data_IF_157944268064
#
_entry.id   IF_157944268064
#
_cell.length_a   1.000
_cell.length_b   1.000
_cell.length_c   1.000
_cell.angle_alpha   90.00
_cell.angle_beta   90.00
_cell.angle_gamma   90.00
#
_symmetry.space_group_name_H-M   'P 1'
#
loop_
_entity.id
_entity.type
_entity.pdbx_description
1 polymer ?
#
# COMPACT_ATOMS: atom_id res chain seq x y z
N UNK A 1 -10.35 -19.56 -13.83
CA UNK A 1 -9.46 -19.12 -12.85
C UNK A 1 -10.29 -18.69 -11.67
N UNK A 2 -9.75 -19.11 -10.69
CA UNK A 2 -10.75 -18.65 -9.50
C UNK A 2 -10.54 -16.69 -9.41
N UNK A 3 -11.82 -16.27 -8.32
CA UNK A 3 -11.21 -14.97 -8.19
C UNK A 3 -11.54 -15.30 -6.88
N UNK A 4 -11.25 -14.17 -6.03
CA UNK A 4 -10.10 -13.85 -4.59
C UNK A 4 -10.98 -13.21 -4.10
N UNK A 5 -11.41 -13.73 -3.15
CA UNK A 5 -12.07 -12.76 -1.90
C UNK A 5 -11.02 -12.60 -0.90
N UNK A 6 -11.09 -11.18 -0.67
CA UNK A 6 -9.71 -11.03 0.30
C UNK A 6 -10.13 -11.04 1.59
N UNK A 7 -9.57 -11.99 2.23
CA UNK A 7 -10.15 -12.39 3.81
C UNK A 7 -9.08 -12.72 4.38
N UNK A 8 -7.56 -12.90 4.17
CA UNK A 8 -6.57 -13.38 5.17
C UNK A 8 -5.20 -12.61 4.20
N UNK A 9 -5.21 -11.26 3.79
CA UNK A 9 -4.00 -10.26 3.09
C UNK A 9 -2.80 -10.49 4.34
N UNK A 10 -2.12 -10.60 4.10
CA UNK A 10 -0.80 -10.08 4.72
C UNK A 10 -0.12 -8.62 4.37
N UNK A 11 -0.12 -7.98 6.04
CA UNK A 11 0.47 -7.01 4.95
C UNK A 11 2.20 -6.26 6.48
N UNK A 12 2.98 -6.22 6.11
CA UNK A 12 4.12 -6.04 6.99
C UNK A 12 4.97 -4.50 6.83
N UNK A 13 4.74 -3.73 8.01
CA UNK A 13 5.80 -2.33 8.04
C UNK A 13 7.10 -2.61 8.89
N UNK A 14 8.17 -2.75 8.02
CA UNK A 14 8.92 -2.81 8.93
C UNK A 14 9.87 -4.25 10.00
N UNK A 15 9.06 -5.34 8.92
CA UNK A 15 9.15 -6.60 9.72
C UNK A 15 8.15 -6.71 10.60
N UNK A 16 7.49 -5.82 10.93
CA UNK A 16 6.10 -6.09 12.02
C UNK A 16 4.84 -6.65 11.33
N UNK A 17 4.12 -7.87 11.35
CA UNK A 17 3.04 -8.12 11.00
C UNK A 17 1.57 -6.88 11.69
N UNK A 18 1.16 -6.57 10.53
CA UNK A 18 0.17 -5.32 10.92
C UNK A 18 -1.73 -6.19 10.61
N UNK A 19 -1.57 -7.59 10.00
CA UNK A 19 -2.37 -7.30 8.66
C UNK A 19 -3.99 -7.70 9.90
N UNK A 20 -3.59 -8.27 11.40
CA UNK A 20 -4.61 -8.03 12.13
C UNK A 20 -5.24 -6.71 12.29
N UNK A 21 -4.85 -5.51 12.31
CA UNK A 21 -5.55 -4.70 12.25
C UNK A 21 -5.92 -3.74 11.14
N UNK A 22 -5.54 -4.15 9.70
CA UNK A 22 -6.23 -3.19 8.76
C UNK A 22 -7.34 -4.26 8.21
N UNK A 23 -8.05 -3.35 7.69
CA UNK A 23 -9.49 -3.65 7.15
C UNK A 23 -9.66 -3.70 5.79
N UNK A 24 -8.68 -2.63 4.89
CA UNK A 24 -8.47 -2.41 3.64
C UNK A 24 -7.41 -2.24 3.11
N UNK A 25 -6.49 -2.92 2.40
CA UNK A 25 -5.80 -1.92 1.50
C UNK A 25 -5.72 -2.04 -0.06
N UNK A 26 -5.64 -1.07 -0.51
CA UNK A 26 -5.06 -1.15 -1.66
C UNK A 26 -3.38 -0.29 -2.38
N UNK A 27 -3.00 -1.24 -3.35
CA UNK A 27 -2.18 -1.32 -3.72
C UNK A 27 -2.26 -0.76 -5.41
N UNK A 28 -2.00 0.79 -5.83
CA UNK A 28 -1.80 1.13 -6.97
C UNK A 28 -0.47 1.50 -7.69
N UNK A 29 -0.53 1.41 -8.89
CA UNK A 29 0.59 1.71 -9.56
C UNK A 29 0.37 2.34 -10.66
N UNK A 30 0.70 3.62 -11.36
CA UNK A 30 0.39 4.18 -12.04
C UNK A 30 1.55 4.50 -13.13
N UNK A 31 1.82 4.96 -14.37
CA UNK A 31 2.96 5.79 -14.93
C UNK A 31 2.05 7.36 -15.52
N UNK A 32 3.05 8.16 -15.52
CA UNK A 32 2.72 9.17 -16.13
C UNK A 32 2.88 9.48 -17.71
N UNK A 33 1.78 9.91 -18.05
CA UNK A 33 1.21 10.13 -19.62
C UNK A 33 2.29 11.42 -20.37
N UNK A 34 3.20 10.43 -21.46
CA UNK A 34 3.39 11.77 -22.31
C UNK A 34 2.93 11.88 -23.55
N UNK A 35 2.66 12.84 -23.95
CA UNK A 35 2.51 12.92 -25.01
C UNK A 35 2.79 13.57 -26.11
N UNK A 36 3.03 12.58 -27.16
CA UNK A 36 4.35 12.99 -28.02
C UNK A 36 3.55 12.99 -29.44
N UNK A 37 2.86 13.16 -29.40
CA UNK A 37 1.95 13.25 -31.22
C UNK A 37 2.39 14.14 -31.47
N UNK A 38 2.64 14.67 -32.62
CA UNK A 38 3.35 15.22 -33.90
C UNK A 38 2.65 15.45 -35.22
N UNK A 39 3.35 16.34 -36.05
CA UNK A 39 2.50 16.54 -37.01
C UNK A 39 2.32 15.62 -38.06
N UNK A 40 1.32 15.17 -38.94
CA UNK A 40 1.12 13.95 -39.52
C UNK A 40 0.71 12.86 -39.22
N UNK A 41 0.45 13.18 -37.86
CA UNK A 41 -0.47 12.18 -37.04
C UNK A 41 -2.02 12.40 -36.97
N UNK A 42 -2.23 11.16 -37.12
CA UNK A 42 -3.98 11.39 -37.35
C UNK A 42 -4.57 11.05 -35.77
N UNK A 43 -4.28 10.31 -35.28
CA UNK A 43 -4.50 10.08 -33.78
C UNK A 43 -3.37 10.19 -32.74
N UNK A 44 -3.53 10.84 -31.40
CA UNK A 44 -2.14 11.11 -30.30
C UNK A 44 -1.73 10.11 -30.19
N UNK A 45 -0.53 10.23 -29.97
CA UNK A 45 0.67 9.28 -29.42
C UNK A 45 1.36 9.38 -28.04
N UNK A 46 1.64 8.18 -26.95
CA UNK A 46 1.67 8.53 -25.41
C UNK A 46 2.47 7.17 -25.38
N UNK A 47 3.34 8.00 -24.51
CA UNK A 47 4.82 7.49 -24.00
C UNK A 47 4.46 6.92 -22.72
N UNK A 48 4.87 6.70 -21.93
CA UNK A 48 4.82 6.22 -20.25
C UNK A 48 5.95 7.18 -19.52
N UNK A 49 5.82 7.89 -19.04
CA UNK A 49 6.87 8.34 -18.52
C UNK A 49 7.22 7.64 -16.92
N UNK A 50 7.46 8.36 -15.75
CA UNK A 50 8.13 7.83 -14.51
C UNK A 50 6.45 7.32 -14.03
N UNK A 51 7.04 6.20 -13.02
CA UNK A 51 6.06 5.61 -12.18
C UNK A 51 5.46 6.38 -11.27
N UNK A 52 4.57 6.53 -10.66
CA UNK A 52 3.62 6.94 -9.77
C UNK A 52 2.93 6.46 -8.83
N UNK A 53 3.28 5.87 -7.86
CA UNK A 53 2.91 4.26 -7.06
C UNK A 53 2.52 5.55 -5.57
N UNK A 54 1.16 4.29 -5.44
CA UNK A 54 0.76 4.58 -4.11
C UNK A 54 0.25 4.03 -3.31
N UNK A 55 -0.22 3.48 -2.02
CA UNK A 55 -0.56 2.68 -1.69
C UNK A 55 -1.64 3.43 -0.16
N UNK A 56 -3.28 2.84 0.02
CA UNK A 56 -3.61 3.18 0.56
C UNK A 56 -4.58 1.89 2.18
N UNK A 57 -4.08 2.57 3.33
CA UNK A 57 -4.61 1.54 4.25
C UNK A 57 -5.33 2.16 5.07
N UNK A 58 -6.79 1.27 5.66
CA UNK A 58 -7.46 1.60 6.76
C UNK A 58 -7.42 0.81 7.53
N UNK A 59 -6.55 1.74 8.87
CA UNK A 59 -6.16 0.60 10.12
C UNK A 59 -7.37 0.86 10.90
N UNK A 60 -7.36 -0.42 11.74
CA UNK A 60 -8.35 0.06 12.96
C UNK A 60 -7.24 0.17 14.25
N UNK A 61 -7.48 1.36 15.04
CA UNK A 61 -6.46 1.59 15.82
C UNK A 61 -6.41 1.24 16.58
N UNK A 62 -5.18 0.70 17.34
CA UNK A 62 -4.85 0.03 18.65
C UNK A 62 -3.45 0.67 18.94
N UNK A 63 -3.40 0.49 20.17
CA UNK A 63 -2.99 1.58 21.80
C UNK A 63 -1.70 0.69 22.15
N UNK A 64 -1.94 -0.98 21.98
CA UNK A 64 -1.22 -1.86 22.57
C UNK A 64 0.05 -1.69 21.85
N UNK A 65 0.97 -2.25 22.83
CA UNK A 65 2.81 -2.61 22.64
C UNK A 65 2.83 -3.17 21.61
N UNK A 66 3.79 -3.04 20.49
CA UNK A 66 4.29 -3.43 18.96
C UNK A 66 2.92 -3.39 18.09
N UNK A 67 1.72 -2.73 18.30
CA UNK A 67 0.49 -2.40 17.49
C UNK A 67 0.61 -1.39 16.34
N UNK A 68 -0.58 -0.42 15.87
CA UNK A 68 -0.33 0.03 14.85
C UNK A 68 0.34 1.41 15.05
N UNK A 69 -0.07 1.54 16.36
CA UNK A 69 0.04 3.24 16.76
C UNK A 69 1.76 3.08 17.50
N UNK A 70 2.25 2.01 17.97
CA UNK A 70 2.99 1.85 18.50
C UNK A 70 4.53 1.94 17.70
N UNK A 71 4.06 1.67 16.30
CA UNK A 71 4.53 0.75 15.07
C UNK A 71 4.61 1.89 14.12
N UNK A 72 3.75 2.80 13.32
CA UNK A 72 3.23 4.11 12.58
C UNK A 72 3.73 5.11 13.16
N UNK A 73 3.47 5.24 14.10
CA UNK A 73 4.01 7.07 14.90
C UNK A 73 5.67 7.25 14.95
N UNK A 74 6.16 6.43 15.35
CA UNK A 74 7.62 6.61 14.90
C UNK A 74 8.26 7.09 13.55
N UNK A 75 7.53 6.35 12.80
CA UNK A 75 8.25 6.14 11.02
C UNK A 75 7.32 7.79 10.61
N UNK A 76 6.65 7.75 11.53
CA UNK A 76 6.25 9.55 10.58
C UNK A 76 7.21 10.44 9.91
N UNK A 77 6.98 10.74 8.43
CA UNK A 77 7.85 11.14 7.76
C UNK A 77 9.46 10.35 7.45
N UNK A 78 9.31 9.33 7.10
CA UNK A 78 10.16 8.51 6.93
C UNK A 78 9.76 7.28 5.57
N UNK A 79 10.74 6.95 5.14
CA UNK A 79 10.44 5.93 4.40
C UNK A 79 10.50 4.26 4.93
N UNK A 80 9.77 3.41 4.66
CA UNK A 80 9.59 2.20 5.07
C UNK A 80 9.23 1.00 4.35
N UNK A 81 10.45 -0.34 4.55
CA UNK A 81 9.98 -1.15 3.74
C UNK A 81 8.60 -2.10 4.27
N UNK A 82 7.56 -2.25 2.99
CA UNK A 82 6.61 -2.46 3.22
C UNK A 82 6.11 -3.93 1.95
N UNK A 83 5.88 -5.13 3.17
CA UNK A 83 5.36 -6.06 2.03
C UNK A 83 3.67 -6.37 2.28
N UNK A 84 2.98 -6.82 1.01
CA UNK A 84 1.66 -6.99 1.08
C UNK A 84 1.76 -8.55 0.38
N UNK A 85 0.92 -9.45 0.42
CA UNK A 85 0.34 -10.60 0.13
C UNK A 85 -1.05 -10.91 -0.39
N UNK A 86 -1.49 -11.27 -1.22
CA UNK A 86 -3.12 -11.45 -1.02
C UNK A 86 -3.74 -12.25 -0.08
N UNK A 87 -3.05 -13.43 0.19
CA UNK A 87 -3.10 -14.55 1.48
C UNK A 87 -1.81 -14.27 1.86
N UNK A 88 -2.21 -14.86 3.22
CA UNK A 88 -0.43 -15.31 4.33
C UNK A 88 -0.59 -16.69 4.58
N UNK A 89 0.16 -17.16 3.07
CA UNK A 89 0.43 -18.28 3.11
C UNK A 89 1.96 -17.88 2.49
N UNK A 90 2.90 -19.17 2.46
CA UNK A 90 3.94 -19.37 1.26
C UNK A 90 3.56 -18.43 0.15
N UNK A 91 4.85 -17.49 -0.48
CA UNK A 91 4.91 -16.76 -1.70
C UNK A 91 4.77 -18.18 -2.72
N UNK A 92 4.17 -17.79 -4.08
CA UNK A 92 4.16 -18.45 -4.77
C UNK A 92 3.11 -17.78 -5.80
N UNK A 93 3.67 -18.20 -7.01
CA UNK A 93 3.06 -17.53 -8.00
C UNK A 93 1.15 -17.31 -8.61
N UNK A 94 0.98 -17.94 -7.63
CA UNK A 94 -0.48 -17.56 -7.51
C UNK A 94 -0.79 -16.59 -6.20
N UNK A 95 -0.11 -16.74 -5.57
CA UNK A 95 -0.01 -15.32 -4.31
C UNK A 95 1.48 -15.24 -4.32
N UNK A 96 1.51 -13.90 -5.21
CA UNK A 96 2.42 -12.85 -5.16
C UNK A 96 2.73 -12.29 -3.61
N UNK A 97 4.44 -11.75 -3.58
CA UNK A 97 4.34 -10.81 -2.88
C UNK A 97 4.71 -9.36 -3.47
N UNK A 98 4.52 -8.18 -2.87
CA UNK A 98 4.55 -6.76 -3.59
C UNK A 98 5.60 -6.62 -1.99
N UNK A 99 6.63 -5.74 -2.66
CA UNK A 99 7.54 -4.79 -1.87
C UNK A 99 7.71 -3.82 -2.24
N UNK A 100 7.39 -2.73 -1.26
CA UNK A 100 8.01 -1.39 -1.69
C UNK A 100 8.45 -0.67 -0.57
N UNK A 101 8.87 0.79 -0.44
CA UNK A 101 9.32 1.83 0.47
C UNK A 101 8.03 2.72 0.01
N UNK A 102 7.40 2.62 1.27
CA UNK A 102 6.37 3.70 1.41
C UNK A 102 7.05 4.54 2.37
N UNK A 103 6.56 6.06 1.91
CA UNK A 103 6.95 6.91 2.83
C UNK A 103 5.44 7.44 3.81
N UNK A 104 6.37 7.62 5.08
CA UNK A 104 4.55 7.69 6.13
C UNK A 104 4.66 9.57 5.74
N UNK A 105 3.52 9.91 5.25
CA UNK A 105 3.87 10.97 5.24
C UNK A 105 2.51 11.66 6.02
N UNK A 106 1.53 10.97 6.71
CA UNK A 106 0.48 11.30 7.16
C UNK A 106 0.09 10.42 8.00
N UNK A 107 -0.62 10.24 9.08
CA UNK A 107 -1.21 9.54 10.30
C UNK A 107 -2.13 10.37 11.12
N UNK A 108 -3.55 9.80 10.84
CA UNK A 108 -4.55 10.28 12.11
C UNK A 108 -4.17 9.39 13.27
N UNK A 109 -3.63 9.84 14.30
CA UNK A 109 -3.28 9.25 15.50
C UNK A 109 -4.80 8.82 16.52
N UNK A 110 -5.60 9.73 16.89
CA UNK A 110 -6.73 9.98 17.11
C UNK A 110 -7.98 10.36 16.14
N UNK A 111 -9.07 8.89 16.00
CA UNK A 111 -10.21 9.16 15.17
C UNK A 111 -11.58 8.66 14.99
N UNK A 112 -12.11 9.22 15.80
CA UNK A 112 -12.95 8.32 16.05
C UNK A 112 -14.16 9.31 16.43
N UNK A 113 -15.76 8.61 16.79
CA UNK A 113 -16.82 9.42 17.71
C UNK A 113 -17.29 8.46 18.81
N UNK A 114 -17.61 9.20 19.62
CA UNK A 114 -18.39 8.53 20.77
C UNK A 114 -19.40 7.14 19.95
N UNK A 115 -19.83 6.11 20.75
CA UNK A 115 -20.10 4.66 20.46
C UNK A 115 -19.33 4.11 18.75
N UNK A 116 -18.63 4.61 18.40
CA UNK A 116 -17.42 4.43 17.16
C UNK A 116 -16.36 3.62 17.16
N UNK A 117 -16.03 2.75 16.12
CA UNK A 117 -14.61 1.92 16.34
C UNK A 117 -13.62 3.19 15.83
N UNK A 118 -12.67 3.19 16.38
CA UNK A 118 -11.31 4.06 16.35
C UNK A 118 -10.78 3.62 14.70
N UNK A 119 -10.76 4.08 14.08
CA UNK A 119 -10.20 4.29 12.44
C UNK A 119 -8.89 4.93 12.14
N UNK A 120 -8.12 4.67 11.39
CA UNK A 120 -6.89 6.10 10.88
C UNK A 120 -6.82 5.07 9.00
N UNK A 121 -7.37 6.02 8.02
CA UNK A 121 -7.35 5.43 7.03
C UNK A 121 -6.61 7.09 5.99
N UNK A 122 -5.51 6.32 5.61
CA UNK A 122 -4.08 6.89 4.97
C UNK A 122 -4.00 6.71 3.69
N UNK A 123 -3.46 7.36 2.79
CA UNK A 123 -2.74 7.27 1.44
C UNK A 123 -1.32 7.77 1.64
N UNK A 124 -0.55 6.56 0.83
CA UNK A 124 0.86 6.86 0.93
C UNK A 124 1.74 6.54 -0.32
N UNK A 125 2.70 7.99 -0.50
CA UNK A 125 3.25 7.84 -2.19
C UNK A 125 4.64 6.32 -1.33
N UNK A 126 4.27 6.20 -2.65
CA UNK A 126 5.50 5.39 -2.37
C UNK A 126 6.82 5.58 -3.23
N UNK A 127 8.02 5.59 -2.18
CA UNK A 127 9.04 5.92 -2.77
C UNK A 127 9.91 5.19 -3.71
N UNK A 128 9.81 4.96 -4.57
CA UNK A 128 10.37 3.47 -6.23
C UNK A 128 9.19 3.16 -6.57
N UNK A 129 10.04 1.52 -6.67
CA UNK A 129 9.20 1.16 -7.76
C UNK A 129 8.29 -0.68 -6.20
N UNK A 130 7.64 -1.07 -7.21
CA UNK A 130 6.80 -1.79 -6.63
C UNK A 130 7.54 -2.89 -7.15
N UNK A 131 8.23 -3.94 -6.07
CA UNK A 131 8.75 -5.16 -6.97
C UNK A 131 7.84 -6.17 -6.44
N UNK A 132 7.35 -7.38 -7.73
CA UNK A 132 6.64 -8.39 -7.05
C UNK A 132 7.44 -9.67 -7.31
N UNK A 133 7.01 -10.38 -6.72
CA UNK A 133 7.93 -11.78 -6.39
C UNK A 133 6.85 -12.67 -6.56
N UNK A 134 7.47 -13.81 -6.61
CA UNK A 134 6.82 -15.21 -6.56
C UNK A 134 7.58 -16.22 -6.23
N UNK A 135 8.25 -15.72 -5.37
CA UNK A 135 9.26 -17.52 -5.01
C UNK A 135 9.93 -16.57 -4.13
#
# INVERSE_FOLDING_TARGET
>A
MPKLVLNNALVTFASTDLSSSISSVTLSTAFDIIDVTSFGDTAKRRIAGLADNSVSFEFLQDYASGSVEATIFPLLGTAVACEVRPVNTSVSATNPKYNFSVLVAEWTPLNGSVGSLATASVTWPISGEITKSTS
#
